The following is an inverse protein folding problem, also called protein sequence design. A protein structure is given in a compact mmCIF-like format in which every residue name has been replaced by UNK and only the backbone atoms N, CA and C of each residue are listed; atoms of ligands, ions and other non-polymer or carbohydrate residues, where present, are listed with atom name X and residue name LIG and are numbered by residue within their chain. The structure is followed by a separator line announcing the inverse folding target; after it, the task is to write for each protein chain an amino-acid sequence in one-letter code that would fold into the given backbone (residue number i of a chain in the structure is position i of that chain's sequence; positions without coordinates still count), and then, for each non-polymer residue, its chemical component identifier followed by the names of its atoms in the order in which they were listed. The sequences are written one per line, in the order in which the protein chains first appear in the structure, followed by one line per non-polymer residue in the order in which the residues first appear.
data_IF_678280072290
#
_entry.id   IF_678280072290
#
_cell.length_a   1.000
_cell.length_b   1.000
_cell.length_c   1.000
_cell.angle_alpha   90.00
_cell.angle_beta   90.00
_cell.angle_gamma   90.00
#
_symmetry.space_group_name_H-M   'P 1'
#
loop_
_entity.id
_entity.type
_entity.pdbx_description
1 polymer ?
#
# COMPACT_ATOMS: atom_id res chain seq x y z
N UNK A 1 -1.72 -27.49 32.41
CA UNK A 1 -1.19 -28.26 31.63
C UNK A 1 -2.28 -28.43 30.13
N UNK A 2 -1.46 -27.18 29.34
CA UNK A 2 -2.11 -26.72 28.36
C UNK A 2 -2.24 -27.50 27.61
N UNK A 3 -3.14 -28.06 26.12
CA UNK A 3 -3.14 -29.26 25.75
C UNK A 3 -2.09 -29.09 24.49
N UNK A 4 -0.77 -30.00 24.56
CA UNK A 4 0.24 -29.85 23.64
C UNK A 4 -0.47 -30.06 22.39
N UNK A 5 -1.54 -31.06 21.84
CA UNK A 5 -2.67 -31.07 20.72
C UNK A 5 -2.88 -29.71 20.10
N UNK A 6 -3.30 -29.04 21.12
CA UNK A 6 -4.04 -27.45 20.28
C UNK A 6 -2.74 -26.56 19.68
N UNK A 7 -1.65 -26.24 20.73
CA UNK A 7 -0.67 -25.22 20.44
C UNK A 7 -0.02 -26.31 18.78
N UNK A 8 0.24 -27.44 18.94
CA UNK A 8 0.51 -27.82 17.44
C UNK A 8 -0.49 -27.55 16.63
N UNK A 9 -2.31 -27.76 16.64
CA UNK A 9 -3.13 -27.36 15.52
C UNK A 9 -2.75 -25.84 15.36
N UNK A 10 -2.62 -24.87 15.83
CA UNK A 10 -2.66 -23.28 15.81
C UNK A 10 -1.43 -23.11 15.18
N UNK A 11 0.02 -23.84 15.60
CA UNK A 11 1.12 -23.63 14.94
C UNK A 11 1.47 -24.28 13.23
N UNK A 12 0.55 -25.39 12.63
CA UNK A 12 0.29 -25.68 11.95
C UNK A 12 -0.67 -24.81 10.96
N UNK A 13 -1.83 -24.52 11.81
CA UNK A 13 -3.02 -23.21 11.26
C UNK A 13 -1.77 -21.86 10.72
N UNK A 14 -0.52 -21.45 11.34
CA UNK A 14 -0.28 -19.87 11.38
C UNK A 14 1.06 -20.51 10.22
N UNK A 15 0.95 -21.57 10.41
CA UNK A 15 2.60 -21.64 8.96
C UNK A 15 1.70 -21.99 8.37
N UNK A 16 0.42 -22.23 7.63
CA UNK A 16 -0.02 -22.37 6.47
C UNK A 16 -0.71 -21.26 6.10
N UNK A 17 -1.18 -20.19 6.66
CA UNK A 17 -1.43 -19.15 6.78
C UNK A 17 -0.69 -17.69 6.13
N UNK A 18 0.78 -18.17 7.01
CA UNK A 18 1.82 -17.40 6.95
C UNK A 18 2.14 -17.68 5.00
N UNK A 19 2.53 -19.19 5.23
CA UNK A 19 2.72 -19.77 3.67
C UNK A 19 1.74 -18.84 2.30
N UNK A 20 0.58 -19.13 2.42
CA UNK A 20 -0.66 -18.86 1.91
C UNK A 20 -0.76 -16.99 1.72
N UNK A 21 -0.07 -16.66 2.90
CA UNK A 21 0.37 -15.09 2.59
C UNK A 21 1.58 -14.41 1.66
N UNK A 22 2.44 -15.69 1.88
CA UNK A 22 3.94 -15.04 1.49
C UNK A 22 3.41 -15.42 0.06
N UNK A 23 2.89 -16.42 -0.44
CA UNK A 23 2.40 -16.46 -2.20
C UNK A 23 1.80 -15.61 -2.67
N UNK A 24 0.53 -14.90 -1.60
CA UNK A 24 -0.18 -13.90 -1.68
C UNK A 24 0.52 -12.53 -1.75
N UNK A 25 1.72 -12.20 -0.89
CA UNK A 25 2.40 -10.75 -0.82
C UNK A 25 2.49 -9.81 -1.85
N UNK A 26 3.56 -11.00 -2.45
CA UNK A 26 3.53 -9.63 -4.39
C UNK A 26 1.83 -9.30 -4.55
N UNK A 27 0.80 -9.88 -4.49
CA UNK A 27 -0.88 -9.67 -4.62
C UNK A 27 -1.11 -8.49 -3.53
N UNK A 28 -0.90 -8.55 -2.43
CA UNK A 28 -1.12 -7.96 -0.93
C UNK A 28 -0.30 -6.69 -0.90
N UNK A 29 0.75 -6.58 -1.38
CA UNK A 29 1.40 -5.52 -1.31
C UNK A 29 1.21 -4.10 -2.09
N UNK A 30 0.25 -4.69 -3.48
CA UNK A 30 0.34 -3.44 -3.90
C UNK A 30 -1.67 -3.13 -3.82
N UNK A 31 -2.36 -4.02 -2.92
CA UNK A 31 -3.22 -3.21 -2.01
C UNK A 31 -2.79 -2.47 -0.91
N UNK A 32 -2.20 -2.68 -0.55
CA UNK A 32 -1.35 -2.27 0.92
C UNK A 32 -1.18 -0.57 0.85
N UNK A 33 -0.35 -1.05 -0.75
CA UNK A 33 0.11 0.89 -1.08
C UNK A 33 -1.32 1.34 -1.70
N UNK A 34 -1.84 0.65 -2.04
CA UNK A 34 -3.44 1.93 -2.84
C UNK A 34 -4.17 2.18 -1.25
N UNK A 35 -4.32 1.45 -0.43
CA UNK A 35 -4.74 1.83 0.96
C UNK A 35 -4.20 3.25 1.53
N UNK A 36 -2.80 2.85 1.55
CA UNK A 36 -2.18 3.88 2.47
C UNK A 36 -1.88 5.33 1.32
N UNK A 37 -1.97 5.09 0.15
CA UNK A 37 -2.11 6.69 -0.72
C UNK A 37 -4.32 7.00 -0.67
N UNK A 38 -4.81 6.21 -0.34
CA UNK A 38 -6.41 6.42 -0.43
C UNK A 38 -6.30 7.35 0.73
N UNK A 39 -5.64 6.93 2.02
CA UNK A 39 -5.51 7.16 3.48
C UNK A 39 -4.74 8.82 3.58
N UNK A 40 -3.45 8.95 2.34
CA UNK A 40 -2.86 10.32 2.08
C UNK A 40 -3.44 11.25 1.55
N UNK A 41 -4.27 10.43 0.06
CA UNK A 41 -5.18 11.64 -0.54
C UNK A 41 -6.58 12.05 0.19
N UNK A 42 -7.48 11.27 0.94
CA UNK A 42 -8.66 11.62 1.29
C UNK A 42 -8.36 13.13 1.99
N UNK A 43 -7.33 13.88 2.87
CA UNK A 43 -7.75 15.39 3.25
C UNK A 43 -7.38 16.00 1.83
N UNK A 44 -7.08 15.28 0.67
CA UNK A 44 -6.28 16.54 -0.25
C UNK A 44 -7.97 16.65 -0.76
N UNK A 45 -8.46 15.38 -1.14
CA UNK A 45 -9.34 15.34 -1.78
C UNK A 45 -10.94 15.98 -1.35
N UNK A 46 -10.72 16.02 -0.04
CA UNK A 46 -11.90 16.63 1.31
C UNK A 46 -11.44 18.48 1.24
N UNK A 47 -10.11 18.87 0.69
CA UNK A 47 -10.04 20.09 0.26
C UNK A 47 -10.62 21.18 -0.66
N UNK A 48 -9.90 20.18 -2.05
CA UNK A 48 -10.99 20.14 -3.34
C UNK A 48 -12.34 20.36 -3.48
N UNK A 49 -12.89 19.15 -2.74
CA UNK A 49 -14.93 19.45 -2.34
C UNK A 49 -15.04 20.00 -1.91
N UNK A 50 -14.24 20.75 -0.72
CA UNK A 50 -14.85 22.03 0.19
C UNK A 50 -15.22 22.91 -0.85
N UNK A 51 -14.55 23.41 -2.20
CA UNK A 51 -14.39 24.63 -3.51
C UNK A 51 -15.51 24.02 -4.08
N UNK A 52 -16.41 23.58 -3.98
CA UNK A 52 -18.03 23.24 -4.71
C UNK A 52 -17.46 22.32 -6.12
N UNK A 53 -16.83 21.62 -5.62
CA UNK A 53 -16.46 20.84 -7.09
C UNK A 53 -17.28 19.22 -6.90
N UNK A 54 -18.01 18.68 -7.89
CA UNK A 54 -18.26 17.21 -7.46
C UNK A 54 -17.23 16.03 -6.57
N UNK A 55 -17.59 15.34 -5.77
CA UNK A 55 -16.93 14.46 -5.15
C UNK A 55 -15.81 13.42 -6.21
N UNK A 56 -16.56 12.95 -7.32
CA UNK A 56 -15.95 12.12 -8.60
C UNK A 56 -14.66 13.08 -8.80
N UNK A 57 -15.22 14.33 -9.13
CA UNK A 57 -13.75 15.16 -10.28
C UNK A 57 -12.89 15.58 -8.82
N UNK A 58 -12.82 15.99 -7.63
CA UNK A 58 -11.89 15.86 -7.01
C UNK A 58 -11.36 14.96 -6.62
N UNK A 59 -11.67 13.59 -6.52
CA UNK A 59 -10.93 12.28 -6.11
C UNK A 59 -10.02 12.25 -7.62
N UNK A 60 -10.53 12.60 -8.65
CA UNK A 60 -9.58 12.44 -10.44
C UNK A 60 -8.61 13.25 -10.14
N UNK A 61 -9.11 14.22 -9.90
CA UNK A 61 -7.68 15.06 -9.91
C UNK A 61 -6.33 15.18 -9.01
N UNK A 62 -6.66 14.85 -7.81
CA UNK A 62 -5.69 14.50 -7.13
C UNK A 62 -5.42 13.09 -7.02
N UNK A 63 -5.72 12.47 -7.40
CA UNK A 63 -4.99 10.93 -8.16
C UNK A 63 -3.70 11.41 -9.59
N UNK A 64 -4.69 11.84 -10.49
CA UNK A 64 -4.02 12.35 -11.57
C UNK A 64 -2.44 13.19 -10.93
N UNK A 65 -2.65 14.28 -10.50
CA UNK A 65 -1.61 14.87 -9.80
C UNK A 65 -0.46 14.10 -8.67
N UNK A 66 -1.00 13.27 -7.88
CA UNK A 66 -0.23 12.37 -7.47
C UNK A 66 0.28 11.20 -8.25
N UNK A 67 -0.01 10.89 -8.72
CA UNK A 67 0.44 10.19 -9.87
C UNK A 67 1.69 10.86 -10.97
N UNK A 68 0.95 11.94 -11.38
CA UNK A 68 1.95 13.13 -12.10
C UNK A 68 3.30 13.39 -10.99
N UNK A 69 2.99 13.74 -10.15
CA UNK A 69 3.59 14.21 -9.46
C UNK A 69 5.38 13.01 -8.48
N UNK A 70 4.32 11.32 -8.76
CA UNK A 70 5.40 10.43 -8.46
C UNK A 70 6.03 9.97 -9.71
N UNK A 71 5.60 9.98 -10.82
CA UNK A 71 6.22 9.90 -12.18
C UNK A 71 7.25 10.89 -12.10
N UNK A 72 6.95 12.19 -12.20
CA UNK A 72 8.01 13.46 -12.45
C UNK A 72 9.28 12.97 -11.30
N UNK A 73 9.11 12.64 -9.65
CA UNK A 73 9.93 12.53 -8.92
C UNK A 73 10.58 11.07 -9.78
N UNK A 74 10.38 10.04 -10.24
CA UNK A 74 11.16 8.95 -10.96
C UNK A 74 11.94 9.59 -12.22
N UNK A 75 11.25 10.13 -12.90
CA UNK A 75 11.87 10.63 -13.97
C UNK A 75 12.90 11.50 -13.74
N UNK A 76 12.96 12.32 -12.52
CA UNK A 76 14.27 13.17 -12.13
C UNK A 76 15.30 11.84 -11.10
N UNK A 77 14.45 11.19 -10.63
CA UNK A 77 15.42 10.50 -9.62
C UNK A 77 16.40 9.39 -10.49
N UNK A 78 15.74 8.10 -11.53
CA UNK A 78 15.88 7.28 -12.25
C UNK A 78 17.11 8.25 -12.97
N UNK A 79 16.97 8.83 -13.89
CA UNK A 79 18.66 9.04 -14.24
C UNK A 79 19.67 9.39 -13.48
N UNK A 80 19.77 9.88 -12.64
CA UNK A 80 20.35 10.45 -11.59
C UNK A 80 21.11 9.26 -10.98
N UNK A 81 20.35 8.54 -10.30
CA UNK A 81 20.75 7.05 -9.77
C UNK A 81 21.40 6.41 -11.26
N UNK A 82 21.25 6.62 -12.25
CA UNK A 82 21.60 5.56 -13.52
C UNK A 82 23.29 6.56 -13.53
N UNK A 83 22.79 7.38 -13.92
CA UNK A 83 24.54 8.75 -13.79
C UNK A 83 25.37 8.08 -12.53
N UNK A 84 24.85 7.93 -11.46
CA UNK A 84 25.59 7.52 -10.30
C UNK A 84 26.13 6.17 -10.85
N UNK A 85 25.00 5.53 -10.87
CA UNK A 85 25.57 3.75 -11.44
C UNK A 85 26.73 3.75 -12.16
N UNK A 86 26.44 4.41 -13.24
CA UNK A 86 27.65 4.24 -14.34
C UNK A 86 29.21 4.63 -14.17
N UNK A 87 29.24 5.83 -12.37
CA UNK A 87 30.23 5.86 -12.23
C UNK A 87 30.73 4.81 -11.20
N UNK A 88 30.33 3.87 -10.88
CA UNK A 88 31.00 2.87 -9.89
C UNK A 88 31.64 1.91 -10.72
N UNK A 89 31.97 1.25 -11.88
CA UNK A 89 32.84 0.89 -11.81
C UNK A 89 34.26 1.02 -12.11
N UNK A 90 34.49 2.83 -12.27
CA UNK A 90 35.53 3.30 -12.37
C UNK A 90 36.33 3.78 -10.79
N UNK A 91 34.91 3.52 -9.84
CA UNK A 91 35.19 3.51 -8.68
C UNK A 91 36.31 2.28 -8.24
N UNK A 92 35.76 1.39 -8.61
CA UNK A 92 36.51 -0.05 -8.44
C UNK A 92 37.80 0.02 -9.38
N UNK A 93 38.15 -0.01 -10.27
CA UNK A 93 39.83 0.41 -10.73
C UNK A 93 40.37 1.29 -10.36
N UNK A 94 39.82 2.86 -9.47
CA UNK A 94 40.38 3.54 -8.41
C UNK A 94 41.21 2.52 -7.35
N UNK A 95 40.50 1.73 -6.61
CA UNK A 95 40.10 1.21 -5.38
C UNK A 95 41.48 -0.05 -5.52
N UNK A 96 41.09 -0.86 -6.95
CA UNK A 96 42.05 -1.96 -7.26
C UNK A 96 43.42 -1.13 -7.72
N UNK A 97 43.70 -0.02 -8.07
CA UNK A 97 44.96 0.11 -8.16
C UNK A 97 45.49 1.17 -6.76
N UNK A 98 44.89 1.35 -6.15
CA UNK A 98 45.34 2.02 -4.53
C UNK A 98 45.77 0.71 -3.94
N UNK A 99 45.20 -0.23 -4.06
CA UNK A 99 45.18 -1.72 -2.95
C UNK A 99 46.91 -1.93 -3.74
N UNK A 100 46.48 -2.66 -4.85
CA UNK A 100 48.00 -2.22 -5.54
C UNK A 100 49.02 -1.70 -5.53
N UNK A 101 48.79 -0.69 -4.99
CA UNK A 101 50.41 0.01 -4.52
C UNK A 101 50.69 0.81 -3.50
N UNK A 102 49.49 0.93 -2.68
CA UNK A 102 49.43 1.13 -1.33
C UNK A 102 49.44 -0.04 -0.40
N UNK A 103 48.40 -0.56 -0.31
CA UNK A 103 47.82 -1.54 0.66
C UNK A 103 48.80 -3.02 0.39
N UNK A 104 48.69 -3.38 -0.51
CA UNK A 104 49.41 -4.61 -0.87
C UNK A 104 51.02 -4.42 -0.37
N UNK A 105 51.93 -3.58 -0.20
CA UNK A 105 53.16 -3.69 -0.36
C UNK A 105 53.41 -2.98 1.09
N UNK A 106 52.01 -2.31 2.03
CA UNK A 106 52.19 -1.64 3.21
C UNK A 106 51.74 -3.27 3.82
N UNK A 107 50.75 -3.87 3.47
CA UNK A 107 50.42 -4.84 4.37
C UNK A 107 51.37 -6.20 4.71
N UNK A 108 52.26 -6.22 3.70
CA UNK A 108 53.47 -7.32 3.43
C UNK A 108 54.44 -6.79 3.87
N UNK A 109 54.82 -5.70 4.45
CA UNK A 109 56.13 -4.76 5.09
C UNK A 109 55.88 -5.41 7.05
N UNK A 110 54.49 -4.86 7.08
CA UNK A 110 54.18 -4.93 8.27
C UNK A 110 53.52 -6.51 9.32
N UNK A 111 53.13 -7.07 7.89
CA UNK A 111 52.19 -8.26 8.72
C UNK A 111 53.27 -9.96 8.31
N UNK A 112 54.02 -9.35 6.88
CA UNK A 112 54.81 -10.62 6.68
C UNK A 112 54.18 -11.79 6.06
N UNK A 113 52.43 -11.87 5.72
CA UNK A 113 51.97 -12.59 5.48
C UNK A 113 51.55 -11.79 3.75
N UNK A 114 52.07 -13.06 2.74
CA UNK A 114 51.16 -13.58 1.86
C UNK A 114 50.45 -13.82 1.55
N UNK A 115 49.46 -12.97 1.35
CA UNK A 115 48.03 -13.16 1.20
C UNK A 115 47.97 -13.46 -0.40
N UNK A 116 48.51 -14.96 -0.73
CA UNK A 116 48.38 -15.74 -1.71
C UNK A 116 47.15 -16.47 -2.05
N UNK A 117 46.53 -16.75 -0.76
CA UNK A 117 45.03 -17.77 -0.02
C UNK A 117 43.76 -16.89 -0.46
N UNK A 118 43.64 -15.52 -0.85
CA UNK A 118 42.72 -14.57 -0.88
C UNK A 118 43.51 -13.79 -2.19
N UNK A 119 42.88 -14.66 -3.75
CA UNK A 119 43.48 -13.63 -4.63
C UNK A 119 42.47 -12.27 -4.61
N UNK A 120 42.70 -11.24 -4.41
CA UNK A 120 42.09 -9.98 -4.23
C UNK A 120 41.66 -9.57 -5.37
N UNK A 121 42.50 -9.99 -6.64
CA UNK A 121 42.23 -9.69 -7.47
C UNK A 121 41.16 -10.54 -8.73
N UNK A 122 41.03 -11.42 -8.12
CA UNK A 122 39.57 -12.86 -8.47
C UNK A 122 38.06 -12.13 -8.04
N UNK A 123 38.62 -11.37 -6.67
CA UNK A 123 37.27 -10.95 -5.98
C UNK A 123 36.56 -9.61 -6.75
N UNK A 124 37.67 -8.55 -7.07
CA UNK A 124 37.81 -7.37 -7.89
C UNK A 124 37.29 -7.70 -9.09
N UNK A 125 37.61 -8.65 -9.67
CA UNK A 125 37.12 -9.09 -11.07
C UNK A 125 35.95 -9.33 -11.32
N UNK A 126 35.49 -10.59 -10.06
CA UNK A 126 34.23 -10.80 -9.69
C UNK A 126 32.94 -9.91 -9.83
N UNK A 127 33.48 -9.11 -8.76
CA UNK A 127 32.44 -7.79 -8.25
C UNK A 127 32.50 -6.88 -10.03
N UNK A 128 33.44 -6.32 -10.05
CA UNK A 128 33.74 -5.85 -11.84
C UNK A 128 32.76 -6.47 -12.68
N UNK A 129 32.44 -8.08 -12.79
CA UNK A 129 31.30 -8.25 -14.13
C UNK A 129 30.34 -8.44 -13.42
N UNK A 130 29.91 -8.09 -12.01
CA UNK A 130 28.33 -8.68 -11.68
C UNK A 130 27.92 -7.05 -12.03
N UNK A 131 28.90 -6.19 -11.87
CA UNK A 131 28.42 -4.61 -11.95
C UNK A 131 28.29 -4.32 -13.57
N UNK A 132 28.97 -4.72 -13.97
CA UNK A 132 28.98 -4.37 -15.91
C UNK A 132 27.48 -5.33 -16.38
N UNK A 133 27.31 -6.44 -15.56
CA UNK A 133 26.08 -7.48 -15.97
C UNK A 133 24.65 -6.66 -15.68
N UNK A 134 24.44 -5.74 -14.50
CA UNK A 134 24.05 -5.08 -13.63
C UNK A 134 23.55 -3.41 -14.74
N UNK A 135 24.89 -2.96 -15.57
CA UNK A 135 24.74 -2.11 -16.07
C UNK A 135 24.27 -2.73 -17.52
N UNK A 136 24.36 -3.41 -18.10
CA UNK A 136 23.78 -4.61 -18.93
C UNK A 136 22.74 -4.81 -18.93
N UNK A 137 22.32 -4.73 -17.76
CA UNK A 137 20.49 -5.64 -17.58
C UNK A 137 19.77 -4.36 -17.97
N UNK A 138 19.91 -3.07 -18.72
CA UNK A 138 18.88 -2.18 -19.28
C UNK A 138 18.78 -2.53 -20.80
N UNK A 139 19.42 -2.58 -21.50
CA UNK A 139 19.23 -2.53 -23.28
C UNK A 139 18.87 -4.27 -23.01
N UNK A 140 19.04 -5.01 -22.10
CA UNK A 140 18.71 -6.80 -22.42
C UNK A 140 17.01 -6.56 -21.64
N UNK A 141 16.73 -6.00 -20.81
CA UNK A 141 15.54 -5.68 -20.61
C UNK A 141 14.57 -5.16 -21.61
N UNK A 142 14.85 -4.25 -22.01
CA UNK A 142 14.00 -3.45 -23.08
C UNK A 142 14.48 -4.51 -24.18
N UNK A 143 15.44 -5.16 -24.77
CA UNK A 143 15.46 -6.00 -25.83
C UNK A 143 14.71 -7.26 -25.41
N UNK A 144 14.41 -7.90 -23.87
CA UNK A 144 14.17 -9.11 -23.68
C UNK A 144 12.58 -9.11 -23.32
N UNK A 145 11.78 -7.88 -23.24
CA UNK A 145 10.76 -7.51 -23.26
C UNK A 145 9.84 -7.87 -24.62
N UNK A 146 10.79 -7.98 -25.80
CA UNK A 146 10.04 -7.93 -27.31
C UNK A 146 10.00 -9.75 -26.97
N UNK A 147 10.88 -10.69 -26.54
CA UNK A 147 10.98 -11.82 -26.56
C UNK A 147 10.05 -12.70 -25.91
N UNK A 148 9.27 -12.34 -24.81
CA UNK A 148 8.66 -13.00 -23.70
C UNK A 148 7.62 -12.25 -23.47
N UNK A 149 6.62 -12.40 -24.70
CA UNK A 149 5.09 -12.21 -24.60
C UNK A 149 4.28 -11.94 -23.15
N UNK A 150 4.74 -13.24 -22.30
CA UNK A 150 4.31 -13.69 -20.90
C UNK A 150 4.59 -12.23 -19.98
N UNK A 151 6.20 -12.42 -20.11
CA UNK A 151 6.32 -11.25 -19.27
C UNK A 151 5.96 -10.07 -19.14
N UNK A 152 6.01 -9.41 -20.47
CA UNK A 152 5.17 -8.32 -21.13
C UNK A 152 3.33 -8.34 -20.35
N UNK A 153 3.08 -9.03 -20.66
CA UNK A 153 1.95 -9.31 -20.05
C UNK A 153 1.65 -9.32 -18.57
N UNK A 154 2.64 -9.68 -17.74
CA UNK A 154 2.79 -9.87 -16.55
C UNK A 154 3.28 -7.88 -16.10
N UNK A 155 4.32 -7.46 -16.75
CA UNK A 155 4.69 -6.18 -16.31
C UNK A 155 2.71 -5.02 -16.74
N UNK A 156 2.92 -5.31 -18.11
CA UNK A 156 1.60 -4.51 -18.23
C UNK A 156 -0.01 -4.75 -17.44
N UNK A 157 -0.51 -5.68 -16.92
CA UNK A 157 -1.00 -6.23 -15.89
C UNK A 157 -0.58 -5.30 -14.64
N UNK A 158 0.79 -5.65 -14.21
CA UNK A 158 0.91 -4.74 -12.74
C UNK A 158 0.80 -3.15 -12.92
N UNK A 159 1.70 -2.72 -14.25
CA UNK A 159 1.36 -1.18 -14.29
C UNK A 159 0.14 -1.09 -14.41
N UNK A 160 -1.04 -1.55 -15.07
CA UNK A 160 -2.42 -1.24 -15.26
C UNK A 160 -2.94 -1.43 -13.66
N UNK A 161 -2.44 -2.25 -13.26
CA UNK A 161 -3.46 -2.95 -11.80
C UNK A 161 -2.87 -1.77 -10.88
N UNK A 162 -2.24 -1.25 -10.18
CA UNK A 162 -1.18 -0.37 -9.42
C UNK A 162 -2.57 0.84 -9.59
N UNK A 163 -2.60 1.78 -10.33
CA UNK A 163 -3.30 2.92 -11.14
C UNK A 163 -4.79 3.18 -10.65
N UNK A 164 -5.23 1.77 -11.54
CA UNK A 164 -6.71 1.16 -11.23
C UNK A 164 -7.14 0.90 -9.96
N UNK A 165 -6.72 0.38 -9.48
CA UNK A 165 -6.74 -0.35 -7.70
C UNK A 165 -7.05 0.69 -6.94
N UNK A 166 -5.56 2.20 -7.39
CA UNK A 166 -6.08 3.37 -6.41
C UNK A 166 -6.82 3.98 -6.80
N UNK A 167 -7.03 4.33 -7.73
CA UNK A 167 -8.22 5.28 -8.35
C UNK A 167 -9.87 4.59 -7.65
N UNK A 168 -9.80 3.29 -7.80
CA UNK A 168 -11.06 2.52 -7.41
C UNK A 168 -11.20 2.63 -5.85
N UNK A 169 -10.16 2.60 -4.83
CA UNK A 169 -10.23 2.44 -3.62
C UNK A 169 -10.57 3.85 -3.24
N UNK A 170 -9.70 4.80 -3.58
CA UNK A 170 -10.22 6.38 -3.34
C UNK A 170 -11.75 7.07 -3.85
N UNK A 171 -11.66 6.06 -4.82
CA UNK A 171 -13.42 6.84 -5.29
C UNK A 171 -14.55 5.93 -4.26
N UNK A 172 -14.83 4.58 -4.15
CA UNK A 172 -15.57 3.85 -3.47
C UNK A 172 -15.86 3.57 -1.89
N UNK A 173 -14.23 3.80 -1.26
CA UNK A 173 -14.26 3.73 0.16
C UNK A 173 -15.30 4.05 1.09
N UNK A 174 -15.90 5.11 0.75
CA UNK A 174 -16.97 5.36 2.26
C UNK A 174 -18.16 5.16 1.51
N UNK A 175 -18.43 4.59 0.19
CA UNK A 175 -19.60 3.72 -0.10
C UNK A 175 -19.88 2.13 0.49
N UNK A 176 -18.27 1.39 0.73
CA UNK A 176 -18.37 0.49 1.27
C UNK A 176 -18.74 0.40 2.73
N UNK A 177 -17.74 1.23 3.31
CA UNK A 177 -17.97 1.18 4.92
C UNK A 177 -18.74 1.68 5.37
N UNK A 178 -20.10 2.80 4.38
CA UNK A 178 -21.46 2.77 5.25
C UNK A 178 -22.46 1.53 4.84
N UNK A 179 -21.71 0.78 4.17
CA UNK A 179 -22.68 -0.40 3.78
C UNK A 179 -22.24 -1.70 4.56
N UNK A 180 -21.03 -1.52 4.77
CA UNK A 180 -21.00 -2.86 6.02
C UNK A 180 -21.32 -2.26 7.52
N UNK A 181 -21.26 -1.14 7.71
CA UNK A 181 -22.30 -0.28 9.13
C UNK A 181 -23.42 -0.93 9.01
N UNK A 182 -24.35 -0.59 7.57
CA UNK A 182 -26.04 -0.93 8.25
C UNK A 182 -26.28 -2.44 7.98
N UNK A 183 -25.11 -3.74 7.58
CA UNK A 183 -25.32 -5.17 7.67
C UNK A 183 -24.88 -5.83 9.08
N UNK A 184 -23.77 -4.93 9.43
CA UNK A 184 -23.90 -5.72 10.82
C UNK A 184 -24.85 -4.60 11.92
N UNK A 185 -25.50 -4.08 11.55
CA UNK A 185 -26.78 -3.74 12.30
C UNK A 185 -27.72 -4.34 12.37
N UNK A 186 -28.03 -5.43 11.01
CA UNK A 186 -28.83 -6.42 10.71
C UNK A 186 -28.51 -7.77 11.25
N UNK A 187 -27.04 -8.05 11.33
CA UNK A 187 -26.94 -9.31 11.52
C UNK A 187 -26.83 -9.68 13.44
N UNK A 188 -26.91 -8.59 13.69
CA UNK A 188 -27.03 -8.66 15.43
C UNK A 188 -28.42 -8.60 15.82
N UNK A 189 -29.60 -8.73 14.92
CA UNK A 189 -30.93 -8.72 15.35
C UNK A 189 -31.44 -9.96 15.52
N UNK A 190 -30.22 -11.52 14.57
CA UNK A 190 -31.36 -12.31 14.17
C UNK A 190 -30.91 -13.32 15.44
N UNK A 191 -29.64 -12.93 16.20
CA UNK A 191 -29.18 -14.02 17.17
C UNK A 191 -29.46 -13.92 18.74
N UNK A 192 -30.85 -14.36 18.90
CA UNK A 192 -31.55 -14.70 20.43
C UNK A 192 -32.85 -14.57 20.28
N UNK A 193 -33.96 -15.08 20.63
CA UNK A 193 -34.88 -15.69 21.21
C UNK A 193 -36.09 -14.74 20.82
N UNK A 194 -36.88 -15.51 20.68
CA UNK A 194 -38.66 -15.50 21.00
C UNK A 194 -38.60 -14.61 22.47
N UNK A 195 -39.30 -13.37 22.18
CA UNK A 195 -39.99 -13.18 23.55
C UNK A 195 -40.67 -11.81 23.40
N UNK A 196 -42.34 -11.80 23.11
CA UNK A 196 -42.66 -10.47 23.70
C UNK A 196 -42.60 -9.43 23.57
N UNK A 197 -43.33 -8.97 22.35
CA UNK A 197 -44.43 -7.31 22.57
C UNK A 197 -43.57 -5.70 22.71
N UNK A 198 -44.29 -4.92 22.81
CA UNK A 198 -45.07 -4.05 21.67
C UNK A 198 -44.91 -2.74 21.67
N UNK A 199 -44.38 -2.09 20.62
CA UNK A 199 -44.96 -0.56 20.68
C UNK A 199 -44.77 -0.11 19.09
N UNK A 200 -46.06 -0.60 18.60
CA UNK A 200 -46.52 -0.05 17.49
C UNK A 200 -47.72 1.33 18.36
N UNK A 201 -46.70 2.01 19.43
CA UNK A 201 -47.37 3.08 20.03
C UNK A 201 -46.72 4.37 19.61
N UNK A 202 -45.34 4.71 18.87
CA UNK A 202 -45.79 5.72 18.44
C UNK A 202 -46.29 6.55 17.25
N UNK A 203 -46.58 5.34 17.02
CA UNK A 203 -47.73 6.38 15.09
C UNK A 203 -49.02 6.50 15.59
N UNK A 204 -49.27 5.62 16.84
CA UNK A 204 -50.86 5.73 16.99
C UNK A 204 -50.84 7.22 17.60
N UNK A 205 -49.73 7.68 18.52
CA UNK A 205 -50.11 8.80 19.28
C UNK A 205 -49.88 10.15 19.27
N UNK A 206 -49.64 10.31 17.31
CA UNK A 206 -49.38 11.29 16.44
C UNK A 206 -51.52 11.66 15.55
N UNK A 207 -51.64 10.56 15.74
CA UNK A 207 -53.38 10.88 15.17
C UNK A 207 -54.49 11.28 15.90
N UNK A 208 -54.31 11.28 17.19
CA UNK A 208 -55.55 11.67 18.09
C UNK A 208 -55.65 12.99 18.79
N UNK A 209 -54.99 14.20 18.05
CA UNK A 209 -55.14 15.69 18.78
C UNK A 209 -56.04 16.47 17.70
N UNK A 210 -56.88 16.77 18.47
CA UNK A 210 -58.30 17.94 17.60
C UNK A 210 -57.40 18.90 16.87
N UNK A 211 -57.87 19.15 15.84
CA UNK A 211 -57.58 20.62 15.51
C UNK A 211 -58.06 22.15 15.79
N UNK A 212 -57.71 22.14 17.09
CA UNK A 212 -58.23 23.42 17.28
C UNK A 212 -57.80 24.30 18.76
N UNK A 213 -56.32 24.33 18.27
CA UNK A 213 -55.78 25.53 19.51
C UNK A 213 -54.78 26.31 18.53
N UNK A 214 -54.99 27.17 18.20
CA UNK A 214 -53.99 28.60 17.22
C UNK A 214 -52.90 29.14 17.95
N UNK A 215 -52.09 27.92 18.12
CA UNK A 215 -50.22 28.32 18.72
C UNK A 215 -49.57 27.05 18.37
N UNK A 216 -48.85 27.30 17.32
CA UNK A 216 -48.00 26.69 16.68
C UNK A 216 -46.52 26.83 17.79
N UNK A 217 -46.14 25.22 17.94
CA UNK A 217 -45.12 25.51 18.38
C UNK A 217 -44.05 25.14 17.63
N UNK A 218 -42.79 25.97 17.20
CA UNK A 218 -41.64 26.09 16.17
C UNK A 218 -41.18 24.55 16.71
N UNK A 219 -41.19 23.78 14.99
CA UNK A 219 -40.42 22.55 15.11
C UNK A 219 -39.01 23.31 14.33
N UNK A 220 -38.35 23.59 15.82
CA UNK A 220 -36.99 24.24 15.64
C UNK A 220 -36.27 22.82 15.63
N UNK A 221 -35.59 22.79 14.26
CA UNK A 221 -34.35 21.93 13.81
C UNK A 221 -33.68 22.43 14.88
N UNK A 222 -32.90 21.92 15.89
CA UNK A 222 -31.42 22.08 16.51
C UNK A 222 -31.25 20.91 17.26
N UNK A 223 -32.26 20.02 17.44
CA UNK A 223 -31.99 18.86 18.77
C UNK A 223 -32.19 17.77 18.27
N UNK A 224 -31.84 17.03 16.89
CA UNK A 224 -31.63 15.95 17.20
C UNK A 224 -30.18 15.16 17.62
N UNK A 225 -29.81 14.92 18.87
CA UNK A 225 -28.76 14.35 19.52
C UNK A 225 -29.21 13.35 19.76
N UNK A 226 -28.43 11.98 18.94
CA UNK A 226 -28.55 10.75 19.65
C UNK A 226 -28.19 10.35 20.69
N UNK A 227 -28.67 10.13 21.63
CA UNK A 227 -27.88 9.27 22.74
C UNK A 227 -27.45 8.03 22.22
N UNK A 228 -26.02 7.69 22.35
CA UNK A 228 -25.27 6.60 22.34
C UNK A 228 -24.98 6.16 20.97
N UNK A 229 -23.95 6.95 20.05
CA UNK A 229 -22.71 6.21 19.38
C UNK A 229 -22.07 6.67 19.30
N UNK A 230 -21.01 6.75 20.14
CA UNK A 230 -19.09 7.31 20.00
C UNK A 230 -19.13 7.56 18.79
N UNK A 231 -18.93 8.81 18.13
CA UNK A 231 -17.50 9.10 16.82
C UNK A 231 -16.54 7.97 17.23
N UNK A 232 -16.60 7.04 16.04
CA UNK A 232 -15.29 6.28 15.55
C UNK A 232 -15.66 5.68 14.14
N UNK A 233 -15.66 5.71 13.25
CA UNK A 233 -15.31 4.86 11.59
C UNK A 233 -14.40 6.13 11.15
#
# INVERSE_FOLDING_TARGET
MIDDRRVWSWLLIAVVIGGMLYFLAPVLTPFALSALFAYLGNPLVERLAAKRMSRVSAVAIVFLLMTLAVALMLAIILPALFDQARSVPGYIDTLHTWYDRVAAPWLKSEFGFTLTALDPGRAFASLRTHLDDIGRFMPKLLGGLTTSGAAVMGWVANLLLIPLITFYLMRDWKQMISRACTDSASVGADGGAARASPTRSWAASCADKPASSSRLPQCMRSDCRWPGSSSAC
#
